data_IF_870214800910
#
_entry.id   IF_870214800910
#
_cell.length_a   1.000
_cell.length_b   1.000
_cell.length_c   1.000
_cell.angle_alpha   90.00
_cell.angle_beta   90.00
_cell.angle_gamma   90.00
#
_symmetry.space_group_name_H-M   'P 1'
#
loop_
_entity.id
_entity.type
_entity.pdbx_description
1 polymer ?
#
# COMPACT_ATOMS: atom_id res chain seq x y z
N UNK A 1 2.81 -13.60 -24.89
CA UNK A 1 3.44 -14.16 -24.73
C UNK A 1 3.00 -15.57 -25.17
N UNK A 2 3.62 -16.91 -25.16
CA UNK A 2 3.47 -18.25 -25.52
C UNK A 2 3.62 -18.87 -24.26
N UNK A 3 2.93 -20.28 -24.20
CA UNK A 3 3.28 -21.67 -23.85
C UNK A 3 4.79 -21.79 -24.29
N UNK A 4 5.89 -22.06 -23.36
CA UNK A 4 7.01 -22.76 -24.13
C UNK A 4 6.72 -24.30 -24.23
N UNK A 5 6.00 -24.58 -23.59
CA UNK A 5 6.13 -26.32 -24.49
C UNK A 5 5.44 -26.35 -25.29
N UNK A 6 4.17 -25.73 -25.62
CA UNK A 6 3.30 -25.91 -26.49
C UNK A 6 2.85 -25.02 -27.44
N UNK A 7 3.47 -23.83 -27.44
CA UNK A 7 3.87 -22.87 -27.89
C UNK A 7 1.64 -22.22 -28.12
N UNK A 8 1.04 -22.71 -27.57
CA UNK A 8 -0.46 -22.28 -27.92
C UNK A 8 -0.61 -20.70 -26.89
N UNK A 9 -1.02 -19.61 -27.65
CA UNK A 9 -1.59 -18.67 -27.27
C UNK A 9 -2.97 -18.38 -26.26
N UNK A 10 -3.53 -19.86 -25.71
CA UNK A 10 -4.49 -20.41 -24.64
C UNK A 10 -3.68 -20.40 -23.21
N UNK A 11 -3.42 -19.24 -22.70
CA UNK A 11 -3.12 -19.13 -21.51
C UNK A 11 -3.88 -18.21 -20.42
N UNK A 12 -3.76 -18.78 -19.49
CA UNK A 12 -4.84 -18.26 -18.21
C UNK A 12 -3.70 -17.88 -16.88
N UNK A 13 -4.43 -16.75 -16.23
CA UNK A 13 -3.44 -16.33 -15.01
C UNK A 13 -3.95 -17.17 -13.85
N UNK A 14 -3.32 -18.13 -13.31
CA UNK A 14 -3.26 -18.73 -12.15
C UNK A 14 -3.32 -18.57 -10.57
N UNK A 15 -3.51 -18.68 -9.81
CA UNK A 15 -3.78 -18.33 -8.08
C UNK A 15 -2.24 -18.45 -7.72
N UNK A 16 -1.90 -17.98 -7.01
CA UNK A 16 0.00 -17.40 -6.39
C UNK A 16 -0.51 -18.95 -5.38
N UNK A 17 0.80 -19.71 -5.17
CA UNK A 17 0.23 -20.70 -4.10
C UNK A 17 1.39 -20.03 -2.36
N UNK A 18 0.30 -19.93 -1.74
CA UNK A 18 1.08 -19.18 -0.67
C UNK A 18 1.91 -18.20 -0.65
N UNK A 19 2.24 -17.21 0.99
CA UNK A 19 2.43 -16.15 1.26
C UNK A 19 4.44 -15.94 0.09
N UNK A 20 5.03 -16.85 0.87
CA UNK A 20 6.52 -16.73 0.13
C UNK A 20 6.27 -16.62 -1.73
N UNK A 21 5.70 -17.33 -2.36
CA UNK A 21 4.98 -17.50 -3.73
C UNK A 21 4.62 -15.97 -4.41
N UNK A 22 3.79 -15.58 -3.15
CA UNK A 22 2.71 -14.37 -3.63
C UNK A 22 4.08 -13.15 -3.14
N UNK A 23 4.79 -12.83 -2.93
CA UNK A 23 5.63 -11.97 -2.02
C UNK A 23 6.84 -11.97 -3.15
N UNK A 24 7.63 -12.64 -3.55
CA UNK A 24 8.89 -12.71 -4.25
C UNK A 24 8.15 -12.27 -5.70
N UNK A 25 6.90 -13.23 -6.19
CA UNK A 25 6.42 -12.39 -7.57
C UNK A 25 6.39 -11.19 -7.66
N UNK A 26 5.34 -10.70 -6.33
CA UNK A 26 4.97 -9.25 -6.25
C UNK A 26 6.18 -8.38 -6.40
N UNK A 27 7.35 -8.48 -6.17
CA UNK A 27 8.59 -7.74 -5.73
C UNK A 27 9.61 -7.65 -7.12
N UNK A 28 8.79 -8.79 -7.92
CA UNK A 28 9.71 -9.12 -9.52
C UNK A 28 8.62 -8.76 -10.52
N UNK A 29 7.71 -8.41 -10.02
CA UNK A 29 6.02 -8.00 -11.27
C UNK A 29 6.03 -9.29 -12.07
N UNK A 30 6.37 -10.10 -11.62
CA UNK A 30 5.65 -11.67 -12.20
C UNK A 30 4.69 -12.39 -11.96
N UNK A 31 3.91 -12.82 -12.52
CA UNK A 31 2.77 -13.55 -12.47
C UNK A 31 3.01 -15.33 -12.92
N UNK A 32 2.10 -16.04 -12.04
CA UNK A 32 2.27 -17.62 -12.64
C UNK A 32 0.76 -17.28 -13.71
N UNK A 33 1.07 -17.98 -14.87
CA UNK A 33 0.42 -18.53 -15.70
C UNK A 33 0.03 -20.20 -16.41
N UNK A 34 -1.07 -20.39 -16.20
CA UNK A 34 -1.35 -21.84 -16.98
C UNK A 34 -1.56 -22.00 -18.57
N UNK A 35 -1.19 -22.63 -18.98
CA UNK A 35 -1.91 -22.44 -20.16
C UNK A 35 -2.48 -24.02 -20.24
N UNK A 36 -4.02 -23.34 -21.25
CA UNK A 36 -5.19 -24.19 -21.01
C UNK A 36 -4.95 -25.54 -21.85
N UNK A 37 -4.22 -25.12 -23.22
CA UNK A 37 -3.78 -26.71 -23.73
C UNK A 37 -2.72 -27.64 -23.27
N UNK A 38 -2.16 -27.57 -22.62
CA UNK A 38 -0.98 -28.42 -21.96
C UNK A 38 -1.00 -28.36 -20.79
N UNK A 39 -1.71 -27.22 -20.02
CA UNK A 39 -1.80 -27.73 -18.42
C UNK A 39 -0.43 -27.18 -17.72
N UNK A 40 0.58 -26.94 -18.51
CA UNK A 40 1.71 -26.48 -18.03
C UNK A 40 1.45 -24.82 -17.38
N UNK A 41 2.45 -24.87 -16.07
CA UNK A 41 2.42 -23.68 -15.33
C UNK A 41 3.63 -23.01 -15.29
N UNK A 42 3.84 -22.07 -15.65
CA UNK A 42 5.32 -21.18 -15.85
C UNK A 42 5.52 -19.56 -15.01
N UNK A 43 6.30 -19.20 -15.05
CA UNK A 43 6.22 -17.89 -14.75
C UNK A 43 6.73 -16.85 -15.67
N UNK A 44 5.53 -15.56 -16.05
CA UNK A 44 6.21 -14.82 -16.78
C UNK A 44 5.80 -13.54 -16.46
N UNK A 45 6.50 -12.63 -17.18
CA UNK A 45 5.85 -11.27 -16.49
C UNK A 45 4.97 -10.42 -16.83
N UNK A 46 4.05 -9.67 -16.24
CA UNK A 46 2.63 -9.21 -16.53
C UNK A 46 2.67 -8.48 -17.33
N UNK A 47 2.15 -8.84 -18.29
CA UNK A 47 1.83 -7.93 -19.63
C UNK A 47 1.04 -6.03 -19.08
N UNK A 48 2.27 -5.68 -18.46
CA UNK A 48 2.17 -4.55 -18.58
C UNK A 48 0.79 -3.45 -19.26
N UNK A 49 -0.38 -3.55 -18.70
CA UNK A 49 -1.25 -2.46 -19.77
C UNK A 49 -0.72 -1.28 -19.67
N UNK A 50 -0.47 -1.02 -21.20
CA UNK A 50 -0.17 0.24 -21.64
C UNK A 50 -0.87 1.39 -21.09
N UNK A 51 -0.92 2.12 -20.75
CA UNK A 51 -1.91 3.57 -20.38
C UNK A 51 -2.73 2.74 -18.90
N UNK A 52 -2.09 2.09 -18.26
CA UNK A 52 -2.86 2.34 -16.60
C UNK A 52 -1.20 2.81 -15.90
N UNK A 53 -1.31 4.37 -15.94
CA UNK A 53 -0.58 4.96 -14.82
C UNK A 53 -1.60 4.92 -13.72
N UNK A 54 -1.81 4.08 -13.02
CA UNK A 54 -2.29 3.98 -11.29
C UNK A 54 -1.50 5.30 -10.80
N UNK A 55 -1.87 6.33 -10.58
CA UNK A 55 -1.35 7.11 -9.56
C UNK A 55 -1.26 6.88 -8.33
N UNK A 56 0.34 5.82 -8.43
CA UNK A 56 0.52 5.57 -7.00
C UNK A 56 0.63 6.53 -6.28
N UNK A 57 -0.35 6.44 -4.81
CA UNK A 57 -0.06 7.24 -4.10
C UNK A 57 0.97 7.22 -3.12
N UNK A 58 1.37 8.57 -2.89
CA UNK A 58 2.88 8.38 -1.68
C UNK A 58 2.97 7.04 -0.78
N UNK A 59 1.57 6.67 -0.10
CA UNK A 59 1.40 5.84 0.65
C UNK A 59 1.90 4.41 -0.12
N UNK A 60 1.44 4.10 -1.33
CA UNK A 60 1.92 2.80 -1.80
C UNK A 60 2.77 2.72 -1.96
N UNK A 61 3.65 3.47 -2.35
CA UNK A 61 5.69 3.49 -2.47
C UNK A 61 5.99 3.64 -0.65
N UNK A 62 5.42 3.97 0.11
CA UNK A 62 5.60 3.64 1.66
C UNK A 62 5.17 2.53 2.21
N UNK A 63 4.87 1.58 1.37
CA UNK A 63 4.15 0.24 1.83
C UNK A 63 3.09 0.65 3.37
N UNK A 64 2.28 1.32 3.26
CA UNK A 64 1.24 1.71 4.27
C UNK A 64 0.20 0.48 3.80
N UNK A 65 -0.08 -0.60 4.93
CA UNK A 65 -1.29 -1.33 4.36
C UNK A 65 -2.40 -0.37 4.49
N UNK A 66 -3.49 -0.67 3.83
CA UNK A 66 -5.00 -0.39 3.79
C UNK A 66 -5.28 -0.52 5.18
N UNK A 67 -4.96 -0.91 6.07
CA UNK A 67 -5.28 -0.42 7.61
C UNK A 67 -4.98 0.54 7.81
N UNK A 68 -3.35 0.30 7.94
CA UNK A 68 -3.00 1.82 8.57
C UNK A 68 -3.66 3.18 7.43
N UNK A 69 -3.69 3.24 6.48
CA UNK A 69 -4.21 4.25 5.22
C UNK A 69 -5.16 4.56 6.20
N UNK A 70 -6.43 3.55 6.34
CA UNK A 70 -7.90 3.95 7.19
C UNK A 70 -7.39 4.41 8.88
N UNK A 71 -6.54 4.34 9.64
CA UNK A 71 -6.49 4.90 10.58
C UNK A 71 -5.94 6.33 10.94
N UNK A 72 -5.21 6.37 9.68
CA UNK A 72 -4.85 7.78 9.00
C UNK A 72 -5.65 8.31 8.44
N UNK A 73 -7.25 8.48 8.55
CA UNK A 73 -8.12 8.96 8.02
C UNK A 73 -7.74 10.24 8.68
N UNK A 74 -8.12 11.37 7.48
CA UNK A 74 -8.04 12.94 7.92
C UNK A 74 -8.40 13.19 8.60
N UNK A 75 -9.80 12.57 9.15
CA UNK A 75 -10.23 13.04 10.83
C UNK A 75 -9.10 12.45 11.76
N UNK A 76 -8.82 11.33 11.91
CA UNK A 76 -7.90 11.25 13.27
C UNK A 76 -6.62 12.11 13.48
N UNK A 77 -6.44 12.49 12.14
CA UNK A 77 -5.09 13.21 12.30
C UNK A 77 -5.71 15.03 12.40
N UNK A 78 -6.64 15.27 12.12
CA UNK A 78 -7.08 16.89 12.52
C UNK A 78 -7.32 16.56 13.45
N UNK A 79 -8.04 15.67 14.30
CA UNK A 79 -8.64 15.23 15.71
C UNK A 79 -7.29 15.26 16.59
N UNK A 80 -6.18 14.41 15.85
CA UNK A 80 -4.61 14.20 17.16
C UNK A 80 -4.55 16.23 17.03
N UNK A 81 -3.99 16.80 15.91
CA UNK A 81 -3.75 18.13 16.03
C UNK A 81 -4.59 19.41 16.91
N UNK A 82 -5.98 19.19 16.98
CA UNK A 82 -6.95 20.01 17.50
C UNK A 82 -6.83 19.70 19.22
N UNK A 83 -6.74 18.38 19.50
CA UNK A 83 -6.43 18.03 20.83
C UNK A 83 -5.54 18.59 21.21
N UNK A 84 -4.28 18.26 20.57
CA UNK A 84 -2.81 18.77 20.83
C UNK A 84 -2.71 20.33 21.34
N UNK A 85 -3.61 21.31 20.50
CA UNK A 85 -3.68 22.50 20.24
C UNK A 85 -4.54 22.99 21.75
N UNK A 86 -5.47 22.19 22.29
CA UNK A 86 -6.43 22.68 23.45
C UNK A 86 -5.47 22.49 24.17
N UNK A 87 -4.89 21.22 24.47
CA UNK A 87 -4.05 20.48 25.52
C UNK A 87 -2.86 21.85 25.94
N UNK A 88 -2.45 22.21 24.45
CA UNK A 88 -0.86 23.20 24.59
C UNK A 88 -1.82 24.49 25.18
N UNK A 89 -2.84 25.00 24.72
CA UNK A 89 -3.46 26.10 25.40
C UNK A 89 -3.82 26.25 26.51
N UNK A 90 -4.33 24.56 27.06
CA UNK A 90 -4.86 24.68 28.61
C UNK A 90 -3.52 24.71 29.61
N UNK A 91 -2.55 24.21 28.67
CA UNK A 91 -1.02 24.59 29.75
C UNK A 91 -0.38 25.89 29.78
N UNK A 92 -0.58 26.89 28.76
CA UNK A 92 -0.52 27.93 28.68
C UNK A 92 -1.09 28.71 29.83
N UNK A 93 -2.17 28.67 29.84
CA UNK A 93 -3.02 28.98 30.74
C UNK A 93 -2.89 28.82 32.24
N UNK A 94 -2.86 27.36 32.50
CA UNK A 94 -1.79 27.06 33.72
C UNK A 94 -0.73 27.95 34.10
N UNK A 95 0.28 27.64 33.29
CA UNK A 95 1.46 28.53 33.47
C UNK A 95 1.30 29.88 33.90
N UNK A 96 0.31 30.47 32.99
CA UNK A 96 -0.05 32.07 33.09
C UNK A 96 -0.55 32.34 34.61
N UNK A 97 -1.88 31.49 34.73
CA UNK A 97 -2.30 31.20 36.23
C UNK A 97 -1.77 31.57 37.53
N UNK A 98 -0.55 30.04 37.60
CA UNK A 98 0.19 29.76 38.29
C UNK A 98 1.36 30.61 38.16
N UNK A 99 1.67 32.19 37.70
CA UNK A 99 3.11 32.89 37.88
C UNK A 99 4.16 32.64 37.19
N UNK A 100 4.27 31.24 36.42
CA UNK A 100 5.64 30.84 36.07
C UNK A 100 5.83 31.44 34.66
N UNK A 101 4.77 32.26 34.08
CA UNK A 101 5.08 33.23 32.88
C UNK A 101 4.86 34.76 33.84
N UNK A 102 5.89 35.32 33.53
CA UNK A 102 6.10 36.92 33.80
C UNK A 102 6.07 37.90 32.85
N UNK A 103 4.46 38.41 32.48
CA UNK A 103 4.87 39.45 31.27
C UNK A 103 5.65 40.40 31.82
N UNK A 104 7.00 40.57 31.05
CA UNK A 104 7.57 41.70 31.27
C UNK A 104 7.12 42.83 30.77
#
# INVERSE_FOLDING_TARGET
MKCPKCHSENLHRSRRRGLKEGWALRRKKLAPYRCSACGNRFIAAEPRPAGQERSLSIADYLGLNRKARQRCNGTVILGGITSLLILLGILLFLALALGWIAPQ
#
